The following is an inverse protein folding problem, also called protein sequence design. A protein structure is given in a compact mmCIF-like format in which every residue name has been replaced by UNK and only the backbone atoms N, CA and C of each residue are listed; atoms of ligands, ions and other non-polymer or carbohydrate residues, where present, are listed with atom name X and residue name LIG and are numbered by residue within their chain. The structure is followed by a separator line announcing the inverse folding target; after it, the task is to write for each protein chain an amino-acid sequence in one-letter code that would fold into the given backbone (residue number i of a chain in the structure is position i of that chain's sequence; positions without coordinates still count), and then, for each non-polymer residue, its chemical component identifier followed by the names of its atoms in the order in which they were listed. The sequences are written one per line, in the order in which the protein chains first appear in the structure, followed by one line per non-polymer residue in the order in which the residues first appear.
data_IF_224598959831
#
_entry.id   IF_224598959831
#
_cell.length_a   1.000
_cell.length_b   1.000
_cell.length_c   1.000
_cell.angle_alpha   90.00
_cell.angle_beta   90.00
_cell.angle_gamma   90.00
#
_symmetry.space_group_name_H-M   'P 1'
#
loop_
_entity.id
_entity.type
_entity.pdbx_description
1 polymer ?
#
# COMPACT_ATOMS: atom_id res chain seq x y z
N UNK A 1 -7.79 -5.98 -20.79
CA UNK A 1 -7.30 -6.24 -19.73
C UNK A 1 -6.40 -7.12 -20.89
N UNK A 2 -4.67 -7.11 -21.08
CA UNK A 2 -3.35 -7.97 -21.46
C UNK A 2 -3.36 -9.08 -20.81
N UNK A 3 -4.06 -10.36 -21.40
CA UNK A 3 -3.58 -11.43 -20.33
C UNK A 3 -2.54 -12.25 -20.39
N UNK A 4 -1.43 -11.90 -21.53
CA UNK A 4 -0.29 -11.98 -21.35
C UNK A 4 0.56 -11.57 -20.16
N UNK A 5 0.47 -9.92 -20.13
CA UNK A 5 0.79 -8.85 -19.04
C UNK A 5 0.12 -9.25 -17.56
N UNK A 6 -0.84 -9.79 -17.76
CA UNK A 6 -1.39 -10.31 -16.68
C UNK A 6 -0.76 -11.60 -15.75
N UNK A 7 -0.45 -12.32 -16.69
CA UNK A 7 0.22 -13.37 -16.33
C UNK A 7 1.93 -13.51 -15.95
N UNK A 8 2.19 -12.22 -16.45
CA UNK A 8 3.84 -12.13 -16.10
C UNK A 8 3.72 -10.79 -15.26
N UNK A 9 2.99 -10.67 -14.69
CA UNK A 9 2.44 -9.46 -13.48
C UNK A 9 2.32 -10.39 -12.17
N UNK A 10 1.42 -11.55 -12.26
CA UNK A 10 1.10 -12.42 -11.71
C UNK A 10 2.61 -13.04 -11.48
N UNK A 11 3.27 -13.67 -12.11
CA UNK A 11 4.31 -14.60 -11.87
C UNK A 11 5.43 -13.37 -10.84
N UNK A 12 5.61 -12.42 -11.89
CA UNK A 12 6.52 -11.90 -10.95
C UNK A 12 6.11 -11.62 -9.70
N UNK A 13 4.80 -10.83 -9.54
CA UNK A 13 4.26 -10.84 -7.67
C UNK A 13 4.73 -11.69 -7.61
N UNK A 14 4.35 -13.23 -7.29
CA UNK A 14 4.21 -14.11 -6.91
C UNK A 14 5.66 -14.81 -6.41
N UNK A 15 7.04 -14.45 -7.07
CA UNK A 15 8.27 -14.49 -7.21
C UNK A 15 8.43 -13.54 -5.74
N UNK A 16 8.31 -12.22 -6.25
CA UNK A 16 8.59 -11.53 -5.24
C UNK A 16 7.40 -11.56 -3.70
N UNK A 17 6.49 -12.05 -3.88
CA UNK A 17 5.77 -12.38 -2.17
C UNK A 17 6.95 -13.54 -1.64
N UNK A 18 6.95 -14.23 -2.30
CA UNK A 18 7.47 -15.68 -1.94
C UNK A 18 9.30 -15.36 -1.37
N UNK A 19 9.77 -14.37 -2.01
CA UNK A 19 10.97 -14.07 -1.71
C UNK A 19 10.93 -12.76 -0.38
N UNK A 20 9.69 -12.38 -0.39
CA UNK A 20 9.30 -12.01 1.09
C UNK A 20 9.15 -12.77 2.10
N UNK A 21 8.14 -14.08 1.97
CA UNK A 21 8.42 -14.85 2.91
C UNK A 21 9.67 -15.86 3.19
N UNK A 22 10.31 -16.14 2.39
CA UNK A 22 11.71 -16.60 2.71
C UNK A 22 12.59 -15.92 3.29
N UNK A 23 12.58 -14.61 2.79
CA UNK A 23 13.73 -13.41 3.28
C UNK A 23 12.90 -13.41 5.24
N UNK A 24 11.79 -13.39 5.02
CA UNK A 24 11.42 -12.97 6.49
C UNK A 24 11.96 -14.62 7.38
N UNK A 25 11.69 -15.44 7.06
CA UNK A 25 12.22 -16.69 7.77
C UNK A 25 13.53 -16.33 8.44
N UNK A 26 14.51 -15.63 7.88
CA UNK A 26 15.70 -15.30 8.06
C UNK A 26 16.16 -14.15 9.48
N UNK A 27 14.79 -13.12 9.38
CA UNK A 27 14.74 -12.20 10.39
C UNK A 27 14.41 -12.71 11.63
N UNK A 28 15.26 -12.61 12.50
CA UNK A 28 15.58 -13.12 13.63
C UNK A 28 14.34 -12.71 14.94
N UNK A 29 13.63 -13.46 15.78
CA UNK A 29 11.90 -12.80 16.60
C UNK A 29 12.80 -12.28 17.43
N UNK A 30 14.01 -12.45 18.54
CA UNK A 30 14.66 -11.32 19.29
C UNK A 30 15.05 -10.13 19.07
N UNK A 31 15.58 -9.62 17.60
CA UNK A 31 16.57 -8.44 17.35
C UNK A 31 15.32 -7.30 18.03
N UNK A 32 14.30 -6.67 18.40
CA UNK A 32 13.74 -5.39 18.35
C UNK A 32 13.17 -5.47 20.24
N UNK A 33 13.22 -6.07 20.94
CA UNK A 33 12.74 -6.27 22.50
C UNK A 33 10.97 -5.98 22.54
N UNK A 34 10.33 -6.69 21.12
CA UNK A 34 8.85 -6.38 20.94
C UNK A 34 7.87 -7.52 21.18
N UNK A 35 7.12 -7.45 21.38
CA UNK A 35 5.94 -8.69 21.66
C UNK A 35 5.73 -9.14 20.40
N UNK A 36 6.06 -8.52 19.39
CA UNK A 36 5.86 -8.30 17.94
C UNK A 36 7.37 -8.64 17.17
N UNK A 37 7.23 -10.13 16.63
CA UNK A 37 9.37 -9.70 15.80
C UNK A 37 9.07 -9.56 14.73
N UNK A 38 10.13 -8.70 14.16
CA UNK A 38 10.23 -8.07 13.32
C UNK A 38 10.10 -9.15 11.63
N UNK A 39 10.10 -10.35 11.78
CA UNK A 39 9.91 -11.00 10.88
C UNK A 39 8.16 -11.54 10.35
N UNK A 40 7.78 -10.87 11.04
CA UNK A 40 6.11 -10.66 11.31
C UNK A 40 5.43 -10.23 9.98
N UNK A 41 5.93 -8.50 9.84
CA UNK A 41 5.47 -7.54 8.99
C UNK A 41 5.67 -8.37 7.39
N UNK A 42 6.95 -8.51 6.88
CA UNK A 42 7.60 -8.81 5.71
C UNK A 42 6.71 -10.34 5.43
N UNK A 43 6.33 -11.41 6.34
CA UNK A 43 5.83 -12.81 6.42
C UNK A 43 4.42 -12.56 6.32
N UNK A 44 3.63 -11.52 6.72
CA UNK A 44 2.25 -11.35 6.22
C UNK A 44 1.60 -10.65 4.89
N UNK A 45 2.73 -9.75 4.66
CA UNK A 45 2.85 -8.74 3.43
C UNK A 45 3.24 -9.95 2.28
N UNK A 46 4.35 -10.88 2.68
CA UNK A 46 4.49 -11.40 1.31
C UNK A 46 3.48 -12.92 1.42
N UNK A 47 2.81 -13.13 2.11
CA UNK A 47 2.08 -14.59 2.10
C UNK A 47 0.65 -13.86 1.61
N UNK A 48 0.37 -12.40 1.74
CA UNK A 48 -1.02 -11.76 1.50
C UNK A 48 -0.64 -11.72 -0.11
N UNK A 49 0.40 -11.04 -0.97
CA UNK A 49 0.76 -10.97 -1.99
C UNK A 49 0.56 -12.10 -2.97
N UNK A 50 1.66 -13.35 -2.39
CA UNK A 50 1.21 -14.14 -3.02
C UNK A 50 0.28 -15.24 -3.07
N UNK A 51 -1.00 -14.67 -2.25
CA UNK A 51 -2.02 -15.45 -2.78
C UNK A 51 -2.91 -14.40 -3.35
N UNK A 52 -2.38 -13.51 -3.58
CA UNK A 52 -3.55 -12.32 -4.53
C UNK A 52 -2.91 -13.02 -5.73
N UNK A 53 -1.40 -13.03 -6.16
CA UNK A 53 -0.82 -12.80 -7.16
C UNK A 53 -1.40 -14.83 -7.99
N UNK A 54 -1.61 -15.57 -6.78
CA UNK A 54 -2.42 -16.96 -7.04
C UNK A 54 -3.14 -16.86 -7.84
N UNK A 55 -4.52 -16.46 -7.28
CA UNK A 55 -5.69 -15.97 -7.39
C UNK A 55 -5.57 -15.27 -8.59
N UNK A 56 -4.54 -14.24 -9.29
CA UNK A 56 -4.53 -13.31 -10.50
C UNK A 56 -4.14 -14.15 -11.75
N UNK A 57 -3.36 -15.29 -11.40
CA UNK A 57 -2.53 -16.43 -12.16
C UNK A 57 -3.82 -17.61 -12.80
N UNK A 58 -4.80 -17.69 -11.52
CA UNK A 58 -5.92 -18.84 -11.88
C UNK A 58 -7.14 -17.82 -12.28
N UNK A 59 -7.45 -16.87 -12.63
CA UNK A 59 -8.54 -16.02 -13.09
C UNK A 59 -7.58 -15.63 -14.69
N UNK A 60 -6.75 -15.39 -14.48
CA UNK A 60 -5.60 -15.37 -16.07
C UNK A 60 -6.12 -16.66 -16.84
N UNK A 61 -5.75 -17.83 -16.56
CA UNK A 61 -6.30 -19.42 -17.26
C UNK A 61 -7.61 -19.31 -17.40
N UNK A 62 -8.57 -19.17 -16.57
CA UNK A 62 -10.37 -19.17 -16.53
C UNK A 62 -10.58 -18.04 -17.37
N UNK A 63 -10.10 -16.69 -17.53
CA UNK A 63 -10.35 -15.86 -18.39
C UNK A 63 -10.10 -15.70 -20.03
N UNK A 64 -8.95 -16.22 -20.19
CA UNK A 64 -9.07 -17.19 -21.25
C UNK A 64 -9.82 -17.77 -21.93
N UNK A 65 -10.62 -18.54 -21.48
CA UNK A 65 -12.25 -19.22 -21.71
C UNK A 65 -13.06 -18.13 -22.00
N UNK A 66 -13.23 -17.15 -21.57
CA UNK A 66 -14.17 -16.43 -21.34
C UNK A 66 -13.89 -14.58 -22.37
N UNK A 67 -15.23 -14.04 -23.19
CA UNK A 67 -14.91 -13.08 -23.94
C UNK A 67 -14.11 -12.20 -23.37
N UNK A 68 -13.10 -12.16 -24.76
CA UNK A 68 -12.14 -10.08 -24.75
C UNK A 68 -13.03 -9.15 -24.82
N UNK A 69 -13.34 -8.30 -23.37
CA UNK A 69 -13.58 -6.83 -23.45
C UNK A 69 -12.52 -6.53 -23.03
N UNK A 70 -11.84 -5.31 -24.16
CA UNK A 70 -10.86 -4.32 -24.48
C UNK A 70 -11.17 -3.54 -22.99
N UNK A 71 -11.20 -3.72 -21.82
CA UNK A 71 -10.85 -2.88 -21.40
C UNK A 71 -9.35 -1.57 -21.10
N UNK A 72 -9.91 -0.34 -21.44
CA UNK A 72 -8.44 0.63 -21.39
C UNK A 72 -7.92 0.86 -20.11
N UNK A 73 -6.62 0.64 -20.37
CA UNK A 73 -5.54 0.22 -19.25
C UNK A 73 -5.57 1.70 -18.83
N UNK A 74 -5.90 2.59 -18.14
CA UNK A 74 -5.60 3.81 -17.49
C UNK A 74 -4.62 4.14 -17.36
N UNK A 75 -3.00 4.13 -17.88
CA UNK A 75 -2.00 4.28 -17.44
C UNK A 75 -1.93 5.80 -16.71
N UNK A 76 -2.50 6.96 -16.87
CA UNK A 76 -2.39 8.15 -16.59
C UNK A 76 -2.63 8.23 -15.40
N UNK A 77 -4.17 7.34 -14.79
CA UNK A 77 -4.33 7.69 -13.06
C UNK A 77 -3.28 6.47 -12.20
N UNK A 78 -2.86 5.43 -13.02
CA UNK A 78 -1.73 4.55 -12.29
C UNK A 78 -0.41 5.20 -11.89
N UNK A 79 0.01 6.03 -12.85
CA UNK A 79 1.28 6.72 -13.17
C UNK A 79 1.24 7.83 -11.89
N UNK A 80 0.22 8.73 -11.84
CA UNK A 80 -0.37 9.59 -10.92
C UNK A 80 -0.06 8.69 -9.10
N UNK A 81 -1.22 7.69 -9.23
CA UNK A 81 -0.87 7.26 -7.92
C UNK A 81 0.63 6.61 -7.34
N UNK A 82 0.87 6.29 -8.24
CA UNK A 82 2.31 5.46 -8.26
C UNK A 82 3.40 6.47 -7.72
N UNK A 83 3.25 7.70 -8.85
CA UNK A 83 4.00 8.69 -7.71
C UNK A 83 3.71 9.93 -7.03
N UNK A 84 2.53 9.93 -6.49
CA UNK A 84 1.98 10.12 -5.30
C UNK A 84 2.16 8.93 -3.79
N UNK A 85 2.84 8.19 -4.03
CA UNK A 85 2.98 7.08 -3.41
C UNK A 85 4.55 7.08 -3.50
N UNK A 86 5.68 7.19 -4.01
CA UNK A 86 7.07 7.64 -4.23
C UNK A 86 7.05 8.93 -3.42
N UNK A 87 6.19 10.24 -3.46
CA UNK A 87 6.44 11.22 -2.66
C UNK A 87 6.11 11.35 -1.39
N UNK A 88 4.94 10.36 -1.11
CA UNK A 88 4.24 9.82 0.37
C UNK A 88 5.48 9.33 0.93
N UNK A 89 5.89 8.35 0.49
CA UNK A 89 7.77 7.50 1.24
C UNK A 89 8.25 8.55 1.70
N UNK A 90 8.89 8.99 0.44
CA UNK A 90 9.89 10.47 0.87
C UNK A 90 9.13 11.09 1.86
N UNK A 91 8.35 11.84 1.75
CA UNK A 91 7.93 12.94 2.45
C UNK A 91 7.46 12.91 3.94
N UNK A 92 7.31 11.51 4.15
CA UNK A 92 6.96 10.62 5.67
C UNK A 92 7.50 11.22 6.81
N UNK A 93 8.77 11.39 6.31
CA UNK A 93 9.79 11.33 7.67
C UNK A 93 9.98 13.06 7.48
N UNK A 94 9.90 13.97 6.73
CA UNK A 94 9.88 15.57 7.06
C UNK A 94 8.62 15.91 7.10
N UNK A 95 7.36 15.60 6.53
CA UNK A 95 6.32 15.95 6.94
C UNK A 95 5.17 15.49 7.85
N UNK A 96 5.64 14.24 8.18
CA UNK A 96 5.09 13.61 9.41
C UNK A 96 3.63 12.97 8.42
N UNK A 97 3.37 11.50 9.15
CA UNK A 97 1.74 10.52 8.44
C UNK A 97 1.04 11.41 8.50
N UNK A 98 0.61 12.11 9.43
CA UNK A 98 -0.76 13.10 9.22
C UNK A 98 -1.33 13.66 7.84
N UNK A 99 0.09 14.55 7.33
CA UNK A 99 -0.15 15.77 6.71
C UNK A 99 0.00 14.13 5.39
N UNK A 100 1.28 13.56 5.03
CA UNK A 100 1.33 12.99 4.04
C UNK A 100 0.38 11.72 3.47
N UNK A 101 -0.31 11.38 4.42
CA UNK A 101 -1.66 10.45 4.08
C UNK A 101 -2.53 11.00 3.62
N UNK A 102 -2.58 12.11 4.60
CA UNK A 102 -4.08 13.00 4.05
C UNK A 102 -3.64 13.29 2.30
N UNK A 103 -2.75 14.05 2.49
CA UNK A 103 -2.23 14.86 0.55
C UNK A 103 -2.50 13.17 -0.34
N UNK A 104 -1.74 11.91 -0.27
CA UNK A 104 -1.89 10.88 -0.60
C UNK A 104 -3.10 10.47 -0.87
N UNK A 105 -4.41 9.95 0.24
CA UNK A 105 -5.57 9.63 0.07
C UNK A 105 -6.04 10.81 -0.81
N UNK A 106 -6.30 12.28 -0.72
CA UNK A 106 -6.96 13.42 -1.24
C UNK A 106 -6.40 13.36 -2.78
N UNK A 107 -5.30 13.09 -3.00
CA UNK A 107 -4.64 12.43 -4.87
C UNK A 107 -5.72 11.54 -5.38
N UNK A 108 -5.27 10.42 -4.18
CA UNK A 108 -5.57 8.94 -4.87
C UNK A 108 -7.34 9.02 -5.19
N UNK A 109 -8.36 9.32 -4.30
CA UNK A 109 -9.26 9.75 -4.50
C UNK A 109 -9.95 10.69 -5.49
N UNK A 110 -9.63 11.85 -5.54
CA UNK A 110 -9.43 13.00 -6.97
C UNK A 110 -9.36 11.94 -8.50
N UNK A 111 -7.98 11.13 -8.07
CA UNK A 111 -7.75 10.52 -9.31
C UNK A 111 -8.81 9.45 -10.32
N UNK A 112 -9.01 8.99 -8.53
CA UNK A 112 -9.71 7.84 -8.89
C UNK A 112 -11.33 8.05 -9.49
N UNK A 113 -12.26 8.95 -8.73
CA UNK A 113 -13.61 9.50 -8.63
C UNK A 113 -13.08 10.83 -8.75
N UNK A 114 -13.45 11.66 -9.88
CA UNK A 114 -13.35 13.26 -9.89
C UNK A 114 -15.29 13.32 -9.53
N UNK A 115 -15.21 14.17 -8.58
CA UNK A 115 -16.22 15.61 -8.30
C UNK A 115 -17.10 15.42 -6.63
N UNK A 116 -16.32 14.47 -6.10
CA UNK A 116 -16.88 14.63 -4.66
C UNK A 116 -15.50 15.10 -3.58
N UNK A 117 -15.00 16.47 -3.85
CA UNK A 117 -13.56 16.29 -3.51
C UNK A 117 -14.16 16.67 -1.85
N UNK A 118 -15.14 16.99 -0.88
CA UNK A 118 -15.64 17.35 -0.23
C UNK A 118 -15.71 15.86 0.96
N UNK A 119 -16.40 15.19 0.47
CA UNK A 119 -15.82 13.29 0.65
C UNK A 119 -15.07 13.39 0.94
N UNK A 120 -14.30 13.08 -0.01
CA UNK A 120 -12.25 12.81 0.10
C UNK A 120 -11.78 13.45 0.74
N UNK A 121 -12.35 14.81 1.07
CA UNK A 121 -11.64 15.63 2.06
C UNK A 121 -11.92 15.14 3.41
N UNK A 122 -13.26 14.97 3.75
CA UNK A 122 -13.49 14.40 5.44
C UNK A 122 -13.03 12.82 5.39
N UNK A 123 -12.83 11.99 4.43
CA UNK A 123 -13.00 10.59 4.20
C UNK A 123 -11.00 10.62 4.99
N UNK A 124 -10.59 11.59 4.32
CA UNK A 124 -8.68 11.48 4.34
C UNK A 124 -8.62 12.28 5.43
N UNK A 125 -9.06 13.07 5.96
CA UNK A 125 -8.80 13.97 7.28
C UNK A 125 -8.94 13.06 8.56
N UNK A 126 -10.44 12.53 8.54
CA UNK A 126 -10.80 11.66 9.37
C UNK A 126 -10.20 10.10 9.53
N UNK A 127 -9.86 10.01 8.15
CA UNK A 127 -8.78 8.16 7.83
C UNK A 127 -7.35 8.89 8.92
N UNK A 128 -6.61 9.73 8.19
CA UNK A 128 -5.34 9.69 8.90
C UNK A 128 -5.53 10.38 10.38
N UNK A 129 -6.39 11.63 10.62
CA UNK A 129 -5.98 11.46 12.04
C UNK A 129 -6.54 10.24 12.94
N UNK A 130 -7.51 9.36 12.19
CA UNK A 130 -8.32 8.22 13.05
C UNK A 130 -6.82 7.34 13.29
N UNK A 131 -6.30 6.92 12.45
CA UNK A 131 -5.27 6.10 12.38
C UNK A 131 -3.66 6.75 13.20
N UNK A 132 -3.59 7.93 13.00
CA UNK A 132 -2.59 8.44 13.84
C UNK A 132 -2.94 8.09 15.56
N UNK A 133 -4.08 8.88 15.66
CA UNK A 133 -4.59 8.78 17.22
C UNK A 133 -4.80 7.02 17.45
N UNK A 134 -5.01 6.08 16.72
CA UNK A 134 -5.40 4.30 17.27
C UNK A 134 -3.86 4.13 17.49
N UNK A 135 -2.96 4.35 16.39
CA UNK A 135 -1.73 4.13 16.79
C UNK A 135 -0.62 4.47 17.75
N UNK A 136 -0.58 5.94 18.02
CA UNK A 136 0.02 6.51 19.00
C UNK A 136 -0.74 6.47 20.01
N UNK A 137 -1.62 6.83 20.17
CA UNK A 137 -2.45 7.32 21.56
C UNK A 137 -3.05 5.83 22.13
N UNK A 138 -3.65 4.82 21.59
CA UNK A 138 -3.91 3.17 21.86
C UNK A 138 -3.03 2.07 21.43
N UNK A 139 -2.19 2.06 21.05
CA UNK A 139 -0.94 1.15 20.63
C UNK A 139 0.05 1.58 21.09
N UNK A 140 1.02 2.69 21.82
CA UNK A 140 2.11 3.31 21.78
C UNK A 140 2.73 3.24 20.98
N UNK A 141 2.28 3.29 19.79
CA UNK A 141 3.57 3.32 18.61
C UNK A 141 3.98 4.91 18.07
N UNK A 142 5.17 4.63 17.84
CA UNK A 142 6.01 5.54 17.37
C UNK A 142 5.87 6.15 15.44
N UNK A 143 4.93 6.78 15.67
CA UNK A 143 4.62 7.51 14.14
C UNK A 143 5.27 9.10 14.23
N UNK A 144 5.76 9.51 13.26
CA UNK A 144 5.85 10.64 13.11
C UNK A 144 4.63 11.51 13.16
N UNK A 145 4.31 12.53 13.99
CA UNK A 145 3.33 13.16 13.68
C UNK A 145 2.92 14.61 13.11
N UNK A 146 3.69 15.14 13.26
CA UNK A 146 3.99 16.72 12.99
C UNK A 146 5.09 16.64 11.97
N UNK A 147 5.16 18.32 11.21
CA UNK A 147 6.24 18.05 10.63
C UNK A 147 7.58 18.46 11.78
N UNK A 148 8.96 17.98 11.32
CA UNK A 148 9.98 18.10 12.03
C UNK A 148 10.57 19.45 11.84
N UNK A 149 10.00 20.54 11.12
CA UNK A 149 10.05 21.52 11.17
C UNK A 149 8.97 22.41 12.01
N UNK A 150 8.17 21.98 12.82
CA UNK A 150 7.14 22.48 13.60
C UNK A 150 7.37 21.82 15.33
N UNK A 151 8.51 21.08 15.28
CA UNK A 151 8.83 20.80 16.92
C UNK A 151 8.66 19.45 17.29
N UNK A 152 8.35 18.39 16.31
CA UNK A 152 7.99 17.03 16.93
C UNK A 152 8.89 16.28 16.96
N UNK A 153 9.31 16.04 18.34
CA UNK A 153 10.38 15.26 19.02
C UNK A 153 9.62 13.60 19.34
#
# INVERSE_FOLDING_TARGET
MNTTFDRYAGIAFFAIGLAFVIGSLGISTSAYGSNVGANIFPMILGSFLSLMSLRLIYETFRKQRAEKGKENLDYKRFLIIFISAVLYAYFLEDIGFVISTFLFLMIGFQTMQKGRVWVSLLIAACFSYGVYYLYVNLLDGSLPGFPTWLGGA
#
